data_IF_830276041847
#
_entry.id   IF_830276041847
#
_cell.length_a   1.000
_cell.length_b   1.000
_cell.length_c   1.000
_cell.angle_alpha   90.00
_cell.angle_beta   90.00
_cell.angle_gamma   90.00
#
_symmetry.space_group_name_H-M   'P 1'
#
loop_
_entity.id
_entity.type
_entity.pdbx_description
1 polymer ?
#
# COMPACT_ATOMS: atom_id res chain seq x y z
N UNK A 1 -14.81 29.26 16.50
CA UNK A 1 -13.27 28.37 16.40
C UNK A 1 -13.47 27.00 15.84
N UNK A 2 -13.37 27.39 14.02
CA UNK A 2 -13.14 25.97 13.59
C UNK A 2 -12.79 24.96 14.16
N UNK A 3 -12.67 23.67 14.83
CA UNK A 3 -13.17 22.66 14.68
C UNK A 3 -11.93 22.06 13.42
N UNK A 4 -10.89 21.86 13.28
CA UNK A 4 -10.37 21.49 11.85
C UNK A 4 -10.83 20.05 11.47
N UNK A 5 -11.45 20.03 10.94
CA UNK A 5 -11.41 18.66 10.04
C UNK A 5 -10.04 18.16 9.72
N UNK A 6 -9.59 17.48 10.30
CA UNK A 6 -8.51 16.75 9.72
C UNK A 6 -9.06 16.13 8.82
N UNK A 7 -9.12 15.98 7.46
CA UNK A 7 -9.09 15.03 6.00
C UNK A 7 -8.80 13.76 6.47
N UNK A 8 -8.83 13.12 7.55
CA UNK A 8 -8.28 11.90 7.62
C UNK A 8 -8.08 10.35 6.43
N UNK A 9 -8.39 11.19 5.11
CA UNK A 9 -8.95 10.30 3.96
C UNK A 9 -8.01 9.64 2.97
N UNK A 10 -6.68 10.07 3.44
CA UNK A 10 -5.19 9.94 2.81
C UNK A 10 -4.11 8.77 3.07
N UNK A 11 -4.25 9.16 4.84
CA UNK A 11 -3.01 8.29 5.23
C UNK A 11 -2.99 6.72 4.93
N UNK A 12 -4.44 6.35 5.01
CA UNK A 12 -3.89 4.47 4.72
C UNK A 12 -4.02 3.85 3.29
N UNK A 13 -4.16 4.32 2.38
CA UNK A 13 -3.99 4.62 0.59
C UNK A 13 -2.26 4.59 0.74
N UNK A 14 -1.77 5.46 0.98
CA UNK A 14 -0.06 5.30 0.67
C UNK A 14 0.57 4.66 1.65
N UNK A 15 0.11 3.96 2.86
CA UNK A 15 0.81 3.14 3.61
C UNK A 15 0.53 1.72 3.08
N UNK A 16 -0.87 1.50 2.39
CA UNK A 16 -1.05 0.29 1.58
C UNK A 16 -0.32 -0.10 0.35
N UNK A 17 -0.24 0.86 -0.65
CA UNK A 17 1.25 1.56 -1.66
C UNK A 17 2.70 1.02 -1.23
N UNK A 18 3.02 1.45 0.03
CA UNK A 18 4.15 0.49 0.42
C UNK A 18 4.29 -0.40 1.18
N UNK A 19 3.34 -1.26 1.38
CA UNK A 19 3.04 -2.56 1.61
C UNK A 19 3.03 -3.21 0.68
N UNK A 20 2.38 -2.94 -0.47
CA UNK A 20 2.43 -4.08 -1.90
C UNK A 20 3.57 -3.68 -2.71
N UNK A 21 4.38 -2.94 -2.87
CA UNK A 21 5.51 -2.55 -2.92
C UNK A 21 6.31 -3.26 -1.98
N UNK A 22 6.43 -3.92 -1.03
CA UNK A 22 7.47 -4.21 -0.23
C UNK A 22 6.94 -5.44 -0.20
N UNK A 23 6.23 -6.19 -0.47
CA UNK A 23 5.95 -7.95 -0.48
C UNK A 23 6.04 -7.79 -1.63
N UNK A 24 5.65 -7.25 -2.84
CA UNK A 24 5.79 -7.47 -4.18
C UNK A 24 7.44 -7.57 -4.83
N UNK A 25 8.41 -6.19 -4.41
CA UNK A 25 9.61 -5.96 -4.86
C UNK A 25 10.73 -6.35 -3.79
N UNK A 26 10.46 -6.22 -2.63
CA UNK A 26 11.58 -6.60 -1.72
C UNK A 26 11.07 -8.57 -1.51
N UNK A 27 9.89 -8.57 -1.06
CA UNK A 27 9.92 -10.02 -1.00
C UNK A 27 9.33 -11.29 -1.89
N UNK A 28 9.02 -10.42 -3.22
CA UNK A 28 9.00 -10.92 -4.15
C UNK A 28 7.50 -12.18 -3.91
N UNK A 29 6.91 -11.70 -3.44
CA UNK A 29 5.75 -12.69 -2.74
C UNK A 29 4.53 -13.15 -4.17
N UNK A 30 3.80 -13.71 -4.60
CA UNK A 30 2.63 -14.09 -5.31
C UNK A 30 1.74 -13.34 -4.90
N UNK A 31 0.67 -12.78 -5.91
CA UNK A 31 -0.56 -11.63 -5.52
C UNK A 31 -1.16 -12.93 -4.41
N UNK A 32 -1.46 -13.99 -4.51
CA UNK A 32 -2.33 -15.02 -3.74
C UNK A 32 -2.03 -14.37 -2.12
N UNK A 33 -0.69 -14.68 -2.11
CA UNK A 33 0.18 -15.13 -1.03
C UNK A 33 0.18 -13.03 -0.10
N UNK A 34 0.15 -12.42 -0.91
CA UNK A 34 -0.04 -10.93 -0.73
C UNK A 34 -1.39 -10.60 0.24
N UNK A 35 -2.48 -11.13 -0.31
CA UNK A 35 -3.54 -10.96 0.28
C UNK A 35 -3.73 -11.18 1.88
N UNK A 36 -3.23 -12.47 2.12
CA UNK A 36 -3.12 -13.21 3.31
C UNK A 36 -1.80 -12.22 4.17
N UNK A 37 -0.51 -11.72 3.60
CA UNK A 37 0.29 -10.99 4.24
C UNK A 37 -0.41 -9.65 4.66
N UNK A 38 -1.16 -9.30 3.76
CA UNK A 38 -1.16 -7.79 3.71
C UNK A 38 -2.21 -7.99 5.61
N UNK A 39 -3.38 -9.13 5.11
CA UNK A 39 -4.35 -8.81 6.17
C UNK A 39 -3.47 -9.45 7.43
N UNK A 40 -2.20 -10.11 7.86
CA UNK A 40 -1.47 -10.23 9.11
C UNK A 40 -1.14 -9.11 9.47
N UNK A 41 -0.74 -8.23 8.76
CA UNK A 41 -0.18 -6.82 8.39
C UNK A 41 -0.92 -5.69 9.28
N UNK A 42 -2.08 -5.51 8.70
CA UNK A 42 -2.98 -4.41 8.93
C UNK A 42 -3.90 -4.71 9.22
N UNK A 43 -4.47 -6.02 9.49
CA UNK A 43 -5.94 -6.51 10.58
C UNK A 43 -6.89 -6.80 9.12
N UNK A 44 -6.89 -6.10 7.80
CA UNK A 44 -8.15 -5.85 6.71
C UNK A 44 -7.64 -6.94 6.29
N UNK A 45 -9.08 -7.17 5.39
CA UNK A 45 -9.10 -7.62 4.16
C UNK A 45 -8.94 -7.16 2.98
N UNK A 46 -8.13 -7.61 2.36
CA UNK A 46 -7.84 -7.03 1.15
C UNK A 46 -7.88 -8.45 -0.08
N UNK A 47 -8.52 -8.14 -1.53
CA UNK A 47 -8.57 -9.01 -2.16
C UNK A 47 -7.47 -8.92 -3.20
N UNK A 48 -6.97 -10.49 -3.76
CA UNK A 48 -5.88 -10.32 -4.45
C UNK A 48 -6.24 -9.05 -5.85
N UNK A 49 -7.24 -8.91 -6.83
CA UNK A 49 -7.29 -7.92 -7.57
C UNK A 49 -6.91 -6.66 -7.17
N UNK A 50 -7.27 -6.51 -5.62
CA UNK A 50 -6.84 -5.31 -4.97
C UNK A 50 -5.40 -4.79 -4.83
N UNK A 51 -5.00 -5.79 -4.43
CA UNK A 51 -3.80 -5.77 -4.12
C UNK A 51 -2.65 -5.54 -5.43
N UNK A 52 -3.41 -6.11 -6.32
CA UNK A 52 -2.40 -6.17 -7.85
C UNK A 52 -2.85 -5.09 -8.44
N UNK A 53 -4.41 -4.30 -8.23
CA UNK A 53 -4.60 -2.79 -8.80
C UNK A 53 -3.64 -1.52 -7.79
N UNK A 54 -3.51 -1.58 -6.42
CA UNK A 54 -2.82 -0.99 -5.53
C UNK A 54 -1.11 -1.26 -6.10
N UNK A 55 -0.91 -2.40 -6.38
CA UNK A 55 0.56 -2.38 -6.98
C UNK A 55 0.96 -1.77 -8.17
N UNK A 56 -0.07 -1.89 -9.12
CA UNK A 56 0.04 -0.81 -10.34
C UNK A 56 -0.10 0.59 -10.48
N UNK A 57 -0.80 0.91 -9.52
CA UNK A 57 -1.05 2.43 -9.05
C UNK A 57 -0.58 3.01 -8.29
N UNK A 58 0.26 2.50 -7.65
CA UNK A 58 1.94 2.54 -7.19
C UNK A 58 3.24 3.02 -8.09
N UNK A 59 3.22 1.94 -8.69
CA UNK A 59 4.54 2.33 -9.52
C UNK A 59 4.06 2.91 -10.94
N UNK A 60 2.68 3.30 -11.38
CA UNK A 60 2.42 4.04 -12.32
C UNK A 60 2.75 5.41 -11.43
N UNK A 61 2.66 5.84 -10.28
CA UNK A 61 2.90 7.18 -9.80
C UNK A 61 4.30 7.20 -9.37
N UNK A 62 5.18 6.51 -10.00
CA UNK A 62 6.61 6.30 -9.91
C UNK A 62 7.24 5.63 -7.88
N UNK A 63 6.23 4.64 -7.81
CA UNK A 63 6.64 3.92 -7.10
C UNK A 63 7.58 4.83 -5.90
N UNK A 64 7.11 5.31 -5.30
CA UNK A 64 7.98 6.31 -3.98
C UNK A 64 9.74 6.28 -4.43
N UNK A 65 9.33 7.05 -6.04
CA UNK A 65 10.73 7.81 -6.11
C UNK A 65 11.73 8.69 -5.03
N UNK A 66 11.46 8.86 -3.66
CA UNK A 66 11.53 9.88 -3.09
C UNK A 66 11.83 9.50 -1.73
N UNK A 67 11.54 8.24 -0.98
CA UNK A 67 12.13 7.97 -0.09
C UNK A 67 13.56 7.05 0.26
N UNK A 68 14.54 7.29 -0.56
CA UNK A 68 15.69 6.52 -0.16
C UNK A 68 16.52 6.78 -1.85
N UNK A 69 16.93 8.62 -1.54
CA UNK A 69 17.98 8.73 -1.97
C UNK A 69 18.68 9.51 -0.61
N UNK A 70 20.17 9.06 -0.31
CA UNK A 70 20.67 9.12 0.28
C UNK A 70 21.78 10.38 -0.68
#
# INVERSE_FOLDING_TARGET
MDKGKISVGRPRLLVDFAIVLRLRDVEYMGWSRMADAYRKITGQYISRDTVKRRYLEAKARGGIRAISRD
#
